data_IF_694557060498
#
_entry.id   IF_694557060498
#
_cell.length_a   1.000
_cell.length_b   1.000
_cell.length_c   1.000
_cell.angle_alpha   90.00
_cell.angle_beta   90.00
_cell.angle_gamma   90.00
#
_symmetry.space_group_name_H-M   'P 1'
#
loop_
_entity.id
_entity.type
_entity.pdbx_description
1 polymer ?
#
# COMPACT_ATOMS: atom_id res chain seq x y z
N UNK A 1 32.72 -33.01 8.80
CA UNK A 1 32.07 -31.95 9.02
C UNK A 1 31.22 -32.69 10.67
N UNK A 2 31.31 -32.06 12.09
CA UNK A 2 30.95 -32.86 12.92
C UNK A 2 29.81 -32.74 12.58
N UNK A 3 28.68 -33.91 13.43
CA UNK A 3 27.50 -33.83 13.57
C UNK A 3 26.92 -32.45 14.90
N UNK A 4 27.78 -31.84 15.44
CA UNK A 4 27.17 -30.46 16.09
C UNK A 4 27.26 -29.14 15.15
N UNK A 5 28.07 -29.42 14.42
CA UNK A 5 27.83 -28.22 12.78
C UNK A 5 26.47 -28.21 12.30
N UNK A 6 26.56 -29.70 11.63
CA UNK A 6 25.58 -29.76 10.78
C UNK A 6 23.86 -29.59 11.47
N UNK A 7 23.96 -29.80 12.77
CA UNK A 7 22.07 -29.63 13.82
C UNK A 7 22.81 -27.85 13.63
N UNK A 8 23.75 -27.61 14.00
CA UNK A 8 23.82 -25.55 14.40
C UNK A 8 23.55 -25.10 12.73
N UNK A 9 23.96 -25.54 11.79
CA UNK A 9 23.69 -25.01 10.32
C UNK A 9 22.05 -25.76 9.95
N UNK A 10 21.56 -26.40 10.40
CA UNK A 10 20.24 -26.78 9.73
C UNK A 10 19.16 -25.91 11.35
N UNK A 11 19.74 -25.60 12.04
CA UNK A 11 18.86 -24.62 13.15
C UNK A 11 18.83 -23.24 12.50
N UNK A 12 20.01 -22.80 12.51
CA UNK A 12 19.92 -21.45 11.91
C UNK A 12 19.27 -21.05 10.26
N UNK A 13 19.59 -22.03 9.97
CA UNK A 13 18.51 -21.93 8.15
C UNK A 13 17.10 -21.92 8.93
N UNK A 14 16.69 -22.77 9.32
CA UNK A 14 14.81 -22.79 9.95
C UNK A 14 14.74 -21.72 10.81
N UNK A 15 15.37 -21.03 11.19
CA UNK A 15 14.97 -19.85 12.66
C UNK A 15 15.07 -18.92 11.45
N UNK A 16 16.43 -18.93 10.10
CA UNK A 16 15.90 -17.54 8.53
C UNK A 16 14.84 -17.37 8.19
N UNK A 17 14.58 -19.21 7.95
CA UNK A 17 13.26 -19.14 7.31
C UNK A 17 11.80 -19.20 7.76
N UNK A 18 11.91 -19.22 9.11
CA UNK A 18 11.08 -18.92 9.67
C UNK A 18 10.43 -17.09 9.91
N UNK A 19 12.00 -16.71 10.35
CA UNK A 19 11.66 -15.32 10.52
C UNK A 19 11.07 -14.60 8.62
N UNK A 20 11.68 -15.04 7.69
CA UNK A 20 11.57 -14.54 6.14
C UNK A 20 9.73 -14.69 6.17
N UNK A 21 9.23 -15.97 6.76
CA UNK A 21 8.09 -16.64 6.48
C UNK A 21 7.34 -15.38 7.33
N UNK A 22 7.71 -14.94 8.50
CA UNK A 22 6.87 -14.33 9.42
C UNK A 22 6.60 -13.19 8.83
N UNK A 23 7.52 -12.42 8.39
CA UNK A 23 8.11 -10.92 7.76
C UNK A 23 7.32 -10.94 6.19
N UNK A 24 6.93 -11.95 5.33
CA UNK A 24 6.01 -12.26 3.99
C UNK A 24 5.11 -12.39 4.64
N UNK A 25 4.13 -13.33 5.65
CA UNK A 25 3.26 -12.92 5.90
C UNK A 25 2.23 -11.75 7.35
N UNK A 26 3.15 -11.31 7.17
CA UNK A 26 2.71 -9.89 8.51
C UNK A 26 1.62 -9.08 7.75
N UNK A 27 0.91 -8.88 8.67
CA UNK A 27 0.21 -7.26 8.48
C UNK A 27 0.48 -6.11 7.59
N UNK A 28 -0.26 -5.06 7.43
CA UNK A 28 0.20 -3.92 7.19
C UNK A 28 0.45 -3.25 8.60
N UNK A 29 0.18 -3.69 10.09
CA UNK A 29 -0.01 -3.13 10.80
C UNK A 29 1.45 -3.07 11.38
N UNK A 30 2.37 -4.39 10.88
CA UNK A 30 3.71 -4.35 10.51
C UNK A 30 4.55 -3.19 10.72
N UNK A 31 4.10 -2.84 9.27
CA UNK A 31 4.57 -1.53 8.71
C UNK A 31 4.52 -0.49 9.30
N UNK A 32 3.15 0.04 9.91
CA UNK A 32 2.68 1.15 10.59
C UNK A 32 3.07 0.69 12.04
N UNK A 33 4.01 0.09 12.64
CA UNK A 33 4.10 -0.05 13.82
C UNK A 33 5.50 1.04 13.58
N UNK A 34 5.95 0.83 12.77
CA UNK A 34 7.49 1.64 12.63
C UNK A 34 6.92 2.83 12.28
N UNK A 35 5.98 3.58 12.19
CA UNK A 35 5.83 4.90 12.09
C UNK A 35 4.74 5.62 13.18
N UNK A 36 5.25 6.34 13.94
CA UNK A 36 4.92 6.84 15.46
C UNK A 36 3.47 7.46 14.99
N UNK A 37 2.24 7.35 14.63
CA UNK A 37 0.83 7.29 14.00
C UNK A 37 0.89 8.06 12.34
N UNK A 38 2.21 8.06 12.14
CA UNK A 38 2.12 8.94 11.05
C UNK A 38 2.24 8.11 9.62
N UNK A 39 1.33 6.59 9.18
CA UNK A 39 1.75 5.86 8.37
C UNK A 39 0.59 6.18 7.15
N UNK A 40 -0.07 6.41 7.68
CA UNK A 40 -1.65 7.07 6.52
C UNK A 40 -0.78 8.34 5.78
N UNK A 41 -0.47 9.13 6.41
CA UNK A 41 0.30 10.49 5.75
C UNK A 41 1.52 10.18 4.91
N UNK A 42 2.12 8.95 5.61
CA UNK A 42 3.53 8.54 4.86
C UNK A 42 2.98 7.48 3.48
N UNK A 43 1.72 6.39 3.74
CA UNK A 43 1.23 5.90 2.49
C UNK A 43 0.92 6.55 1.36
N UNK A 44 -0.24 7.58 1.36
CA UNK A 44 -0.49 8.42 0.95
C UNK A 44 0.31 9.44 0.12
N UNK A 45 1.30 9.61 0.71
CA UNK A 45 2.47 11.25 -0.05
C UNK A 45 3.52 9.74 -1.08
N UNK A 46 3.56 8.83 -0.55
CA UNK A 46 4.36 7.58 -0.85
C UNK A 46 3.93 7.24 -2.64
N UNK A 47 2.44 6.68 -2.53
CA UNK A 47 1.56 5.93 -3.49
C UNK A 47 0.82 7.30 -4.38
N UNK A 48 0.35 8.12 -3.87
CA UNK A 48 -0.49 9.09 -4.85
C UNK A 48 -0.26 9.23 -5.81
N UNK A 49 0.85 9.56 -6.34
CA UNK A 49 0.97 9.70 -7.88
C UNK A 49 0.92 8.37 -8.43
N UNK A 50 2.24 7.09 -8.07
CA UNK A 50 0.78 5.57 -8.77
C UNK A 50 -0.35 5.56 -8.97
N UNK A 51 -0.92 5.75 -7.88
CA UNK A 51 -2.49 5.97 -8.10
C UNK A 51 -3.36 6.21 -8.75
N UNK A 52 -2.98 7.89 -8.90
CA UNK A 52 -3.78 8.64 -10.09
C UNK A 52 -3.13 8.12 -11.34
N UNK A 53 -1.93 7.75 -11.44
CA UNK A 53 -1.51 7.26 -12.77
C UNK A 53 -2.60 5.74 -13.60
N UNK A 54 -2.39 5.01 -12.25
CA UNK A 54 -3.23 3.92 -12.65
C UNK A 54 -4.77 4.24 -13.16
N UNK A 55 -5.27 5.36 -12.36
CA UNK A 55 -6.79 5.84 -12.79
C UNK A 55 -6.27 6.39 -13.84
N UNK A 56 -5.44 7.53 -14.72
CA UNK A 56 -5.91 7.75 -16.03
C UNK A 56 -5.34 6.77 -17.23
N UNK A 57 -4.26 5.68 -16.87
CA UNK A 57 -4.63 4.44 -17.47
C UNK A 57 -6.07 3.80 -17.66
N UNK A 58 -6.46 3.64 -16.74
CA UNK A 58 -7.79 3.07 -16.43
C UNK A 58 -8.94 3.60 -17.24
N UNK A 59 -9.18 5.40 -17.47
CA UNK A 59 -10.12 6.47 -18.02
C UNK A 59 -9.33 5.85 -19.02
N UNK A 60 -8.01 5.92 -20.00
CA UNK A 60 -7.60 5.56 -21.22
C UNK A 60 -7.08 7.62 -21.66
N UNK A 61 -6.77 8.21 -20.34
CA UNK A 61 -6.60 9.58 -20.05
C UNK A 61 -5.14 9.72 -20.17
N UNK A 62 -4.60 10.95 -21.00
CA UNK A 62 -3.37 11.23 -20.89
C UNK A 62 -2.87 11.82 -19.05
N UNK A 63 -1.51 11.39 -19.31
CA UNK A 63 -1.04 11.49 -18.07
C UNK A 63 -0.69 12.95 -18.02
N UNK A 64 -0.88 13.81 -18.73
CA UNK A 64 -1.06 15.27 -18.69
C UNK A 64 -1.72 16.43 -19.16
N UNK A 65 -2.98 15.42 -18.85
CA UNK A 65 -4.43 15.88 -18.46
C UNK A 65 -3.86 16.79 -16.97
N UNK A 66 -4.50 18.07 -16.46
CA UNK A 66 -4.43 18.76 -15.48
C UNK A 66 -5.73 17.80 -14.66
N UNK A 67 -5.07 17.56 -12.92
CA UNK A 67 -5.85 17.21 -12.35
C UNK A 67 -5.52 17.90 -11.07
N UNK A 68 -6.59 17.80 -10.00
CA UNK A 68 -6.20 17.90 -8.92
C UNK A 68 -6.83 17.16 -7.57
N UNK A 69 -5.62 16.88 -6.81
CA UNK A 69 -6.21 15.49 -5.77
C UNK A 69 -6.85 16.92 -4.36
N UNK A 70 -8.42 16.45 -4.34
CA UNK A 70 -9.24 17.61 -3.58
C UNK A 70 -8.77 17.05 -2.12
N UNK A 71 -8.18 15.89 -1.83
CA UNK A 71 -8.23 14.98 -0.06
C UNK A 71 -7.47 16.17 0.55
N UNK A 72 -8.25 16.89 1.76
CA UNK A 72 -6.99 17.43 2.83
C UNK A 72 -6.45 16.48 3.19
N UNK A 73 -5.87 16.93 3.50
CA UNK A 73 -4.40 15.83 3.93
C UNK A 73 -4.81 15.74 5.95
N UNK A 74 -5.77 15.99 6.23
CA UNK A 74 -6.01 16.67 7.58
C UNK A 74 -7.11 15.26 8.08
N UNK A 75 -7.46 14.55 6.67
CA UNK A 75 -8.62 13.88 7.27
C UNK A 75 -8.18 12.24 6.67
N UNK A 76 -6.99 12.05 7.21
CA UNK A 76 -6.06 10.71 6.50
C UNK A 76 -6.60 9.69 7.21
N UNK A 77 -7.43 10.00 8.66
CA UNK A 77 -8.06 8.82 9.16
C UNK A 77 -9.67 8.06 8.43
N UNK A 78 -9.75 8.57 7.22
CA UNK A 78 -11.37 8.26 5.97
C UNK A 78 -10.31 8.01 5.30
N UNK A 79 -9.41 8.32 4.18
CA UNK A 79 -8.89 7.78 3.77
C UNK A 79 -7.90 7.17 3.26
N UNK A 80 -7.22 6.25 4.40
CA UNK A 80 -6.24 5.27 4.27
C UNK A 80 -6.96 4.42 5.63
N UNK A 81 -7.16 3.33 5.24
CA UNK A 81 -7.70 2.18 6.09
C UNK A 81 -7.12 0.70 6.01
N UNK A 82 -7.08 -0.42 6.87
CA UNK A 82 -6.48 -1.70 6.13
C UNK A 82 -6.76 -3.15 7.15
N UNK A 83 -7.07 -3.76 6.31
CA UNK A 83 -7.14 -4.92 6.87
C UNK A 83 -6.70 -6.46 6.71
N UNK A 84 -5.48 -7.07 7.76
CA UNK A 84 -4.72 -7.79 7.64
C UNK A 84 -3.36 -7.61 6.62
N UNK A 85 -3.44 -8.07 5.09
CA UNK A 85 -2.65 -8.01 4.44
C UNK A 85 -2.83 -6.73 3.39
N UNK A 86 -4.36 -6.06 3.28
CA UNK A 86 -4.67 -5.48 2.79
C UNK A 86 -5.05 -4.17 3.18
N UNK A 87 -4.78 -3.01 2.12
CA UNK A 87 -4.54 -1.41 2.62
C UNK A 87 -5.80 -1.13 1.77
N UNK A 88 -6.11 -0.05 2.08
CA UNK A 88 -7.49 0.29 1.13
C UNK A 88 -6.99 2.05 0.86
N UNK A 89 -6.93 2.58 -0.29
CA UNK A 89 -6.60 4.42 -0.08
C UNK A 89 -7.94 4.64 -1.15
N UNK A 90 -8.98 5.60 -0.28
CA UNK A 90 -9.53 6.48 -1.29
C UNK A 90 -9.07 7.98 -1.78
N UNK A 91 -9.27 8.47 -2.38
CA UNK A 91 -8.77 9.58 -3.94
C UNK A 91 -10.06 10.62 -4.24
N UNK A 92 -9.66 11.49 -4.10
CA UNK A 92 -10.92 12.63 -4.55
C UNK A 92 -9.92 12.91 -5.51
N UNK A 93 -10.29 13.13 -6.98
CA UNK A 93 -9.70 13.11 -7.96
C UNK A 93 -10.87 14.04 -9.23
N UNK A 94 -10.15 15.40 -9.25
CA UNK A 94 -11.25 16.22 -9.67
C UNK A 94 -10.19 16.61 -11.35
N UNK A 95 -11.13 16.32 -12.44
CA UNK A 95 -10.54 16.20 -13.68
C UNK A 95 -11.73 17.21 -14.35
N UNK A 96 -11.20 18.61 -15.17
CA UNK A 96 -11.74 19.40 -15.32
C UNK A 96 -13.03 20.16 -14.64
N UNK A 97 -14.41 19.45 -14.46
CA UNK A 97 -15.42 20.54 -13.67
C UNK A 97 -16.23 19.00 -13.07
N UNK A 98 -15.65 17.73 -13.24
CA UNK A 98 -15.76 16.35 -12.89
C UNK A 98 -15.21 15.68 -11.19
N UNK A 99 -15.51 15.55 -9.97
CA UNK A 99 -14.93 14.87 -9.47
C UNK A 99 -15.22 13.24 -9.26
N UNK A 100 -14.08 12.66 -9.41
CA UNK A 100 -13.94 10.97 -9.49
C UNK A 100 -13.50 10.82 -7.71
N UNK A 101 -14.55 9.81 -7.53
CA UNK A 101 -14.08 9.07 -6.07
C UNK A 101 -13.42 7.71 -6.43
N UNK A 102 -12.16 7.67 -6.47
CA UNK A 102 -11.56 6.47 -6.62
C UNK A 102 -11.26 5.95 -5.46
N UNK A 103 -11.50 3.58 -5.57
CA UNK A 103 -10.95 3.35 -4.29
C UNK A 103 -9.75 2.33 -4.77
N UNK A 104 -8.74 2.04 -3.81
CA UNK A 104 -8.07 1.03 -4.19
C UNK A 104 -7.95 0.07 -3.48
N UNK A 105 -7.19 -0.61 -3.80
CA UNK A 105 -6.73 -1.98 -3.02
C UNK A 105 -5.27 -2.45 -3.03
N UNK A 106 -4.58 -2.13 -2.18
CA UNK A 106 -3.42 -2.99 -1.90
C UNK A 106 -3.06 -4.01 -1.06
N UNK A 107 -2.68 -5.19 -1.87
CA UNK A 107 -1.72 -6.33 -1.46
C UNK A 107 -0.69 -6.36 -1.12
N UNK A 108 -0.52 -6.49 0.23
CA UNK A 108 1.02 -6.63 0.96
C UNK A 108 1.60 -7.62 0.13
N UNK A 109 2.87 -7.65 -0.40
CA UNK A 109 3.70 -8.77 -1.35
C UNK A 109 4.86 -9.10 -0.11
N UNK A 110 5.76 -7.70 0.45
CA UNK A 110 6.58 -7.41 1.27
C UNK A 110 6.58 -5.93 1.78
N UNK A 111 7.61 -6.20 2.65
CA UNK A 111 7.56 -4.75 3.49
C UNK A 111 7.13 -3.54 3.03
N UNK A 112 5.94 -2.41 3.06
CA UNK A 112 6.21 -1.18 2.89
C UNK A 112 6.03 -1.62 1.04
N UNK A 113 5.68 -2.90 0.56
CA UNK A 113 5.14 -3.08 -1.23
C UNK A 113 4.17 -3.49 -1.05
N UNK A 114 3.09 -3.02 -2.09
CA UNK A 114 1.89 -3.24 -2.41
C UNK A 114 1.59 -4.12 -3.43
N UNK A 115 0.91 -4.60 -4.04
CA UNK A 115 0.17 -4.41 -5.70
C UNK A 115 -0.79 -4.19 -5.32
N UNK A 116 -1.16 -3.04 -6.23
CA UNK A 116 -2.43 -1.89 -6.36
C UNK A 116 -3.36 -2.67 -7.18
N UNK A 117 -4.53 -2.36 -7.50
CA UNK A 117 -5.48 -2.30 -8.29
C UNK A 117 -6.32 -1.31 -7.64
N UNK A 118 -7.24 -1.01 -8.66
CA UNK A 118 -9.03 0.33 -8.74
C UNK A 118 -9.70 -0.78 -8.30
N UNK A 119 -10.34 -0.86 -6.98
CA UNK A 119 -11.70 -1.42 -6.55
C UNK A 119 -12.92 -0.80 -7.02
N UNK A 120 -13.12 0.21 -7.18
CA UNK A 120 -14.15 0.94 -7.58
C UNK A 120 -13.66 2.66 -7.90
N UNK A 121 -14.41 3.51 -9.13
CA UNK A 121 -14.54 4.60 -9.35
C UNK A 121 -16.14 5.04 -9.45
N UNK A 122 -16.36 6.38 -8.79
CA UNK A 122 -17.71 7.08 -8.43
C UNK A 122 -17.39 8.18 -8.99
N UNK A 123 -18.72 8.44 -9.65
CA UNK A 123 -18.56 9.99 -10.33
C UNK A 123 -19.39 10.97 -9.53
N UNK A 124 -18.82 11.77 -8.86
CA UNK A 124 -19.92 12.93 -8.02
C UNK A 124 -21.04 13.98 -9.00
#
# INVERSE_FOLDING_TARGET
MDIKYKIAITFVILLTLTIILYIHYAPVNFDAGSCSGGYKKWILNKFSSQLVNMFMEERGLSTNLEYEIIDNHDNEDEQVTWDGRIIYITLRIKIDDNICIVNYEGKRYWIERYKWKISSINLL
#
